data_IF_472176638174
#
_entry.id   IF_472176638174
#
_cell.length_a   1.000
_cell.length_b   1.000
_cell.length_c   1.000
_cell.angle_alpha   90.00
_cell.angle_beta   90.00
_cell.angle_gamma   90.00
#
_symmetry.space_group_name_H-M   'P 1'
#
loop_
_entity.id
_entity.type
_entity.pdbx_description
1 polymer ?
#
# COMPACT_ATOMS: atom_id res chain seq x y z
N UNK A 1 0.34 -2.43 0.55
CA UNK A 1 2.17 -2.25 0.80
C UNK A 1 1.74 -3.94 1.22
N UNK A 2 2.94 -4.69 0.79
CA UNK A 2 3.26 -6.03 0.78
C UNK A 2 4.41 -5.98 2.15
N UNK A 3 3.85 -6.57 3.28
CA UNK A 3 4.80 -6.24 4.62
C UNK A 3 5.48 -7.32 4.65
N UNK A 4 5.54 -8.19 3.83
CA UNK A 4 6.65 -9.49 3.87
C UNK A 4 7.63 -9.09 3.21
N UNK A 5 7.82 -7.79 2.15
CA UNK A 5 8.83 -7.16 1.20
C UNK A 5 9.21 -6.11 1.50
N UNK A 6 8.31 -5.38 2.62
CA UNK A 6 9.38 -4.39 3.13
C UNK A 6 10.06 -4.01 3.66
N UNK A 7 10.94 -3.18 4.11
CA UNK A 7 12.03 -2.82 4.86
C UNK A 7 11.60 -1.71 5.88
N UNK A 8 11.00 -1.80 6.62
CA UNK A 8 10.55 -0.69 7.98
C UNK A 8 11.30 -0.67 8.88
N UNK A 9 11.33 0.59 9.60
CA UNK A 9 11.81 1.20 11.17
C UNK A 9 11.17 1.30 11.83
N UNK A 10 11.31 1.70 13.12
CA UNK A 10 10.49 1.73 13.81
C UNK A 10 9.73 3.39 13.59
N UNK A 11 8.74 4.16 13.61
CA UNK A 11 7.38 2.90 14.26
C UNK A 11 6.49 2.18 13.33
N UNK A 12 6.99 2.17 12.05
CA UNK A 12 6.20 1.78 10.58
C UNK A 12 6.31 0.03 10.95
N UNK A 13 7.47 -0.51 11.67
CA UNK A 13 7.51 -1.90 12.03
C UNK A 13 6.52 -2.80 12.60
N UNK A 14 6.58 -2.37 14.16
CA UNK A 14 5.32 -2.29 14.78
C UNK A 14 3.96 -1.93 14.80
N UNK A 15 3.74 -0.73 13.71
CA UNK A 15 2.83 -0.55 13.22
C UNK A 15 2.15 -1.90 11.69
N UNK A 16 2.95 -1.88 11.42
CA UNK A 16 2.34 -3.75 10.15
C UNK A 16 2.93 -5.12 10.99
N UNK A 17 3.43 -5.08 12.41
CA UNK A 17 2.75 -6.33 12.98
C UNK A 17 1.68 -6.57 12.76
N UNK A 18 0.60 -6.05 12.96
CA UNK A 18 -0.45 -6.88 13.05
C UNK A 18 -1.28 -7.25 11.96
N UNK A 19 -0.82 -6.62 10.78
CA UNK A 19 -1.41 -7.50 9.56
C UNK A 19 0.19 -8.41 9.09
N UNK A 20 0.98 -8.87 9.51
CA UNK A 20 2.11 -9.81 9.19
C UNK A 20 1.18 -10.89 10.42
N UNK A 21 0.66 -10.94 11.71
CA UNK A 21 0.09 -11.87 12.07
C UNK A 21 -1.19 -12.62 11.76
N UNK A 22 -2.44 -11.72 11.08
CA UNK A 22 -3.10 -11.80 10.60
C UNK A 22 -3.04 -12.43 9.28
N UNK A 23 -2.27 -12.14 8.80
CA UNK A 23 -1.82 -13.23 7.08
C UNK A 23 -1.42 -14.30 7.73
N UNK A 24 -0.20 -14.37 8.78
CA UNK A 24 0.05 -15.73 9.37
C UNK A 24 -1.89 -16.97 10.05
N UNK A 25 -2.33 -16.09 10.64
CA UNK A 25 -3.52 -16.59 10.98
C UNK A 25 -4.11 -17.44 9.65
N UNK A 26 -4.57 -16.33 8.77
CA UNK A 26 -5.20 -16.65 7.90
C UNK A 26 -4.62 -18.06 6.88
N UNK A 27 -3.28 -17.88 6.64
CA UNK A 27 -2.22 -19.56 5.98
C UNK A 27 -2.48 -20.12 6.99
N UNK A 28 -2.42 -20.06 8.09
CA UNK A 28 -2.72 -21.08 9.26
C UNK A 28 -3.88 -22.00 9.54
N UNK A 29 -4.66 -21.18 9.31
CA UNK A 29 -5.84 -22.08 8.81
C UNK A 29 -6.58 -22.09 7.33
N UNK A 30 -5.41 -22.35 6.93
CA UNK A 30 -6.08 -22.64 5.46
C UNK A 30 -7.39 -21.96 4.63
N UNK A 31 -7.65 -20.75 5.57
CA UNK A 31 -8.78 -19.94 4.72
C UNK A 31 -8.31 -19.09 3.43
N UNK A 32 -9.07 -19.04 2.34
CA UNK A 32 -8.92 -18.86 1.15
C UNK A 32 -8.63 -17.14 0.66
N UNK A 33 -7.93 -17.03 0.47
CA UNK A 33 -7.50 -15.53 0.77
C UNK A 33 -6.80 -14.44 -0.39
N UNK A 34 -7.54 -13.38 -0.99
CA UNK A 34 -6.50 -12.03 -1.67
C UNK A 34 -5.86 -11.42 -1.37
N UNK A 35 -4.80 -10.80 -1.03
CA UNK A 35 -3.84 -9.72 -0.02
C UNK A 35 -3.72 -8.44 -1.35
N UNK A 36 -4.44 -7.76 -1.49
CA UNK A 36 -4.34 -6.20 -1.83
C UNK A 36 -2.93 -5.55 -1.23
N UNK A 37 -2.35 -5.18 -2.15
CA UNK A 37 -1.15 -4.18 -2.07
C UNK A 37 -1.38 -3.13 -2.96
N UNK A 38 -2.19 -2.38 -2.57
CA UNK A 38 -2.80 -1.14 -3.24
C UNK A 38 -1.70 0.45 -3.27
N UNK A 39 -0.21 0.17 -2.88
CA UNK A 39 0.42 0.97 -2.83
C UNK A 39 0.08 2.66 -1.86
N UNK A 40 0.16 3.64 -2.43
CA UNK A 40 -0.35 5.23 -1.75
C UNK A 40 -1.42 5.35 -2.61
N UNK A 41 -2.15 5.72 -1.72
CA UNK A 41 -3.66 6.43 -1.88
C UNK A 41 -3.57 7.89 -2.50
N UNK A 42 -4.20 8.29 -3.80
CA UNK A 42 -3.36 9.52 -4.11
C UNK A 42 -4.14 10.22 -3.89
N UNK A 43 -5.35 10.76 -3.22
CA UNK A 43 -6.38 11.40 -2.59
C UNK A 43 -4.97 11.81 -1.57
N UNK A 44 -5.05 10.61 -0.55
CA UNK A 44 -4.57 11.10 0.44
C UNK A 44 -2.62 11.53 0.75
N UNK A 45 -2.20 11.16 -0.25
CA UNK A 45 -0.49 11.20 -0.04
C UNK A 45 -0.18 12.25 -1.56
N UNK A 46 -0.84 12.73 -2.69
CA UNK A 46 -0.29 13.41 -3.45
C UNK A 46 -0.68 14.68 -3.19
N UNK A 47 -1.43 15.31 -2.47
CA UNK A 47 -2.31 17.03 -1.99
C UNK A 47 -0.89 17.67 -1.56
N UNK A 48 -0.31 16.56 -0.49
CA UNK A 48 0.33 17.12 0.18
C UNK A 48 1.86 16.49 0.06
N UNK A 49 1.59 15.82 -0.99
CA UNK A 49 3.60 15.28 -1.38
C UNK A 49 4.36 14.49 -0.57
N UNK A 50 3.52 13.55 0.15
CA UNK A 50 4.08 12.92 0.80
C UNK A 50 4.21 13.76 2.09
N UNK A 51 4.30 14.82 2.68
CA UNK A 51 4.78 15.87 3.62
C UNK A 51 3.89 15.50 4.83
N UNK A 52 4.63 15.30 6.13
CA UNK A 52 3.32 14.37 7.12
C UNK A 52 2.69 15.59 8.04
N UNK A 53 3.77 16.79 7.76
CA UNK A 53 2.87 17.66 8.51
C UNK A 53 1.74 19.12 7.30
N UNK A 54 1.64 18.77 6.74
CA UNK A 54 -0.10 19.10 5.55
C UNK A 54 -0.45 19.22 5.03
N UNK A 55 -1.54 19.96 5.53
CA UNK A 55 -2.75 19.72 4.77
C UNK A 55 -3.01 19.74 3.45
N UNK A 56 -2.35 20.13 2.19
CA UNK A 56 -2.20 20.52 1.13
C UNK A 56 -1.24 21.02 0.49
N UNK A 57 -1.18 21.24 -0.77
CA UNK A 57 0.24 21.02 -1.56
C UNK A 57 1.41 22.12 -0.84
N UNK A 58 2.20 22.17 -0.34
CA UNK A 58 3.15 23.00 0.15
C UNK A 58 3.76 23.81 -0.85
N UNK A 59 3.60 25.16 -0.25
CA UNK A 59 3.60 26.48 -1.17
C UNK A 59 5.34 26.85 -1.07
N UNK A 60 6.14 26.82 0.11
CA UNK A 60 7.26 27.47 -0.15
C UNK A 60 8.37 26.44 0.08
N UNK A 61 8.61 25.49 1.13
CA UNK A 61 9.24 24.50 0.98
C UNK A 61 8.48 22.81 0.86
N UNK A 62 9.21 21.80 0.65
CA UNK A 62 8.87 20.75 0.21
C UNK A 62 10.62 19.89 1.36
N UNK A 63 10.17 18.76 1.95
CA UNK A 63 11.20 17.94 2.45
C UNK A 63 11.63 16.84 1.44
N UNK A 64 12.18 16.64 0.91
CA UNK A 64 12.68 15.21 -0.02
C UNK A 64 13.18 13.88 1.02
N UNK A 65 12.45 13.02 1.02
CA UNK A 65 12.88 11.93 1.90
C UNK A 65 14.27 11.03 1.53
N UNK A 66 15.43 11.07 1.97
CA UNK A 66 16.50 10.40 0.93
C UNK A 66 17.09 11.29 0.42
N UNK A 67 17.06 10.69 -0.66
CA UNK A 67 17.70 11.16 -2.27
C UNK A 67 16.42 11.57 -3.20
N UNK A 68 15.26 11.31 -2.69
CA UNK A 68 14.53 11.51 -3.67
C UNK A 68 14.19 10.81 -4.91
N UNK A 69 14.89 9.59 -5.16
CA UNK A 69 15.08 8.73 -6.28
C UNK A 69 14.37 7.28 -6.30
N UNK A 70 13.58 6.93 -4.63
CA UNK A 70 13.35 5.84 -5.00
C UNK A 70 11.37 6.25 -5.17
N UNK A 71 11.38 5.17 -6.39
CA UNK A 71 9.83 5.43 -6.76
C UNK A 71 8.62 4.90 -6.15
N UNK A 72 7.67 5.30 -5.85
CA UNK A 72 6.85 5.15 -5.40
C UNK A 72 5.53 5.17 -6.28
N UNK A 73 4.49 4.54 -5.89
CA UNK A 73 3.43 4.07 -7.09
C UNK A 73 1.73 5.06 -6.15
N UNK A 74 1.33 5.55 -7.02
CA UNK A 74 0.11 6.49 -6.43
C UNK A 74 -0.84 5.77 -7.19
N UNK A 75 -2.02 5.10 -6.33
CA UNK A 75 -3.43 4.75 -7.22
C UNK A 75 -4.17 5.75 -6.96
N UNK A 76 -5.70 6.20 -7.66
CA UNK A 76 -6.53 6.66 -7.69
C UNK A 76 -7.24 5.41 -6.33
N UNK A 77 -7.76 6.44 -5.26
CA UNK A 77 -9.07 5.33 -4.28
C UNK A 77 -10.14 4.42 -5.00
N UNK A 78 -10.74 4.98 -6.23
CA UNK A 78 -11.87 4.32 -7.27
C UNK A 78 -11.29 3.33 -7.81
N UNK A 79 -9.53 3.12 -8.37
CA UNK A 79 -9.08 2.16 -9.27
C UNK A 79 -8.91 1.20 -8.27
N UNK A 80 -8.44 1.66 -6.96
CA UNK A 80 -8.28 0.91 -5.62
C UNK A 80 -9.26 -0.50 -5.70
N UNK A 81 -10.50 0.56 -5.23
CA UNK A 81 -11.87 -0.06 -5.26
C UNK A 81 -12.09 -0.99 -6.19
N UNK A 82 -12.17 -0.80 -7.98
CA UNK A 82 -12.31 -1.23 -9.38
C UNK A 82 -11.88 -2.65 -9.28
N UNK A 83 -9.66 -2.32 -8.98
CA UNK A 83 -9.47 -3.82 -8.91
C UNK A 83 -9.40 -4.63 -7.44
N UNK A 84 -9.67 -4.51 -6.57
CA UNK A 84 -9.95 -5.15 -5.27
C UNK A 84 -11.21 -6.07 -5.66
N UNK A 85 -12.68 -5.53 -5.92
CA UNK A 85 -13.31 -6.47 -6.89
C UNK A 85 -13.53 -7.19 -7.81
N UNK A 86 -12.53 -6.71 -8.77
CA UNK A 86 -12.13 -7.50 -9.57
C UNK A 86 -11.31 -8.92 -9.30
N UNK A 87 -10.70 -8.81 -8.22
CA UNK A 87 -9.56 -9.69 -7.93
C UNK A 87 -10.33 -10.52 -6.55
N UNK A 88 -11.83 -10.39 -6.03
CA UNK A 88 -12.04 -10.93 -5.09
C UNK A 88 -12.77 -12.84 -5.81
N UNK A 89 -13.56 -12.37 -6.97
CA UNK A 89 -13.71 -13.74 -7.25
C UNK A 89 -12.85 -13.90 -8.35
N UNK A 90 -11.92 -13.69 -8.63
CA UNK A 90 -11.29 -14.08 -9.95
C UNK A 90 -10.22 -15.40 -9.38
N UNK A 91 -10.46 -16.82 -9.90
CA UNK A 91 -9.71 -17.91 -9.57
C UNK A 91 -7.97 -17.62 -9.17
N UNK A 92 -7.76 -16.38 -10.31
CA UNK A 92 -6.12 -16.47 -10.71
C UNK A 92 -5.36 -15.62 -9.62
N UNK A 93 -6.44 -15.09 -8.71
CA UNK A 93 -6.33 -14.39 -7.47
C UNK A 93 -6.43 -15.01 -5.81
N UNK A 94 -6.76 -16.38 -6.08
CA UNK A 94 -6.97 -17.52 -4.78
C UNK A 94 -5.69 -17.66 -4.61
N UNK A 95 -5.07 -17.49 -3.03
CA UNK A 95 -4.21 -17.62 -2.25
C UNK A 95 -3.19 -16.78 -2.63
N UNK A 96 -3.06 -15.34 -3.39
CA UNK A 96 -2.04 -14.78 -3.76
C UNK A 96 -2.48 -13.15 -3.15
N UNK A 97 -1.22 -12.81 -3.69
CA UNK A 97 -1.24 -11.04 -3.28
C UNK A 97 -0.79 -10.42 -4.94
N UNK A 98 -2.16 -9.57 -4.79
CA UNK A 98 -2.33 -8.44 -5.68
C UNK A 98 -1.69 -7.20 -5.93
N UNK A 99 -0.78 -7.12 -6.45
CA UNK A 99 0.13 -5.67 -6.55
C UNK A 99 -0.70 -4.86 -7.52
N UNK A 100 -1.03 -3.76 -7.16
CA UNK A 100 -2.19 -2.68 -8.17
C UNK A 100 -0.62 -1.35 -8.44
N UNK A 101 0.12 -2.10 -9.45
CA UNK A 101 0.59 -1.24 -10.39
C UNK A 101 0.58 -0.61 -11.39
N UNK A 102 -0.52 0.48 -11.86
CA UNK A 102 -0.61 0.90 -13.28
C UNK A 102 0.75 1.27 -13.69
N UNK A 103 0.83 1.16 -15.00
CA UNK A 103 1.57 1.89 -15.82
C UNK A 103 1.63 3.49 -15.47
N UNK A 104 3.45 4.01 -15.63
CA UNK A 104 3.11 4.86 -15.66
C UNK A 104 4.48 5.76 -16.69
#
# INVERSE_FOLDING_TARGET
LDVDRAHTVEPATSTFAAKVQIRRAIEAEGIPYTIVSSNYFAGYSLPTLAQADSFGPPTDKVVIYGDGNTKAIFVNEEDIGTYTIKAADDPRTLNKIVYIRPPG
#
